data_IF_800510034547
#
_entry.id   IF_800510034547
#
_cell.length_a   1.000
_cell.length_b   1.000
_cell.length_c   1.000
_cell.angle_alpha   90.00
_cell.angle_beta   90.00
_cell.angle_gamma   90.00
#
_symmetry.space_group_name_H-M   'P 1'
#
loop_
_entity.id
_entity.type
_entity.pdbx_description
1 polymer ?
#
# COMPACT_ATOMS: atom_id res chain seq x y z
N UNK A 1 -18.52 -1.07 -15.92
CA UNK A 1 -17.72 0.04 -16.73
C UNK A 1 -16.31 -0.21 -17.70
N UNK A 2 -15.32 -0.50 -17.24
CA UNK A 2 -13.99 -0.83 -17.36
C UNK A 2 -14.10 -2.23 -18.37
N UNK A 3 -14.53 -3.30 -18.04
CA UNK A 3 -14.78 -4.11 -18.59
C UNK A 3 -15.99 -4.73 -19.89
N UNK A 4 -16.68 -3.73 -19.90
CA UNK A 4 -17.93 -4.07 -20.56
C UNK A 4 -18.11 -2.56 -21.51
N UNK A 5 -18.28 -1.47 -21.48
CA UNK A 5 -19.05 -0.21 -21.58
C UNK A 5 -18.11 0.56 -22.11
N UNK A 6 -16.87 0.98 -21.67
CA UNK A 6 -15.57 1.24 -22.39
C UNK A 6 -15.28 0.96 -23.78
N UNK A 7 -14.77 -0.73 -23.51
CA UNK A 7 -14.42 -1.92 -24.74
C UNK A 7 -15.55 -1.66 -25.82
N UNK A 8 -16.91 -1.62 -25.49
CA UNK A 8 -18.22 -1.58 -26.37
C UNK A 8 -18.15 -0.20 -27.12
N UNK A 9 -17.89 0.73 -25.95
CA UNK A 9 -17.97 2.29 -26.29
C UNK A 9 -17.20 2.11 -27.63
N UNK A 10 -15.70 1.97 -27.31
CA UNK A 10 -14.43 2.07 -28.39
C UNK A 10 -14.41 1.75 -29.60
N UNK A 11 -15.16 0.02 -29.43
CA UNK A 11 -15.70 -0.26 -30.96
C UNK A 11 -17.18 0.29 -31.80
N UNK A 12 -17.92 1.19 -31.56
CA UNK A 12 -18.72 1.86 -32.25
C UNK A 12 -18.38 3.06 -32.16
N UNK A 13 -17.31 4.26 -32.02
CA UNK A 13 -16.96 5.22 -32.06
C UNK A 13 -16.13 5.37 -32.97
N UNK A 14 -15.81 6.25 -33.59
CA UNK A 14 -14.27 6.55 -34.57
C UNK A 14 -13.54 7.52 -34.04
N UNK A 15 -14.04 7.70 -32.42
CA UNK A 15 -12.50 8.43 -32.01
C UNK A 15 -11.89 7.26 -31.43
N UNK A 16 -10.37 7.30 -31.07
CA UNK A 16 -9.66 6.40 -30.84
C UNK A 16 -9.47 7.23 -29.22
N UNK A 17 -9.59 6.60 -28.21
CA UNK A 17 -9.08 7.61 -27.01
C UNK A 17 -8.92 6.21 -25.99
N UNK A 18 -8.41 6.43 -24.87
CA UNK A 18 -7.21 5.14 -24.32
C UNK A 18 -8.44 5.78 -22.89
N UNK A 19 -8.25 4.71 -21.83
CA UNK A 19 -8.73 4.42 -20.64
C UNK A 19 -7.98 3.57 -19.73
N UNK A 20 -7.95 4.11 -18.37
CA UNK A 20 -7.13 3.10 -17.34
C UNK A 20 -8.01 3.21 -15.87
N UNK A 21 -7.86 2.15 -15.46
CA UNK A 21 -8.38 2.31 -13.33
C UNK A 21 -7.25 2.27 -12.60
N UNK A 22 -7.64 3.83 -12.11
CA UNK A 22 -7.14 4.60 -10.92
C UNK A 22 -7.08 3.50 -10.17
N UNK A 23 -5.90 2.57 -9.28
CA UNK A 23 -6.33 2.08 -7.99
C UNK A 23 -5.55 2.52 -6.78
N UNK A 24 -5.98 2.20 -5.65
CA UNK A 24 -4.97 2.99 -4.42
C UNK A 24 -3.72 2.10 -4.27
N UNK A 25 -2.71 2.51 -4.04
CA UNK A 25 -1.57 2.15 -3.39
C UNK A 25 -1.64 0.56 -2.41
N UNK A 26 -2.49 0.31 -1.64
CA UNK A 26 -2.86 -0.96 -1.04
C UNK A 26 -3.01 -2.19 -1.96
N UNK A 27 -3.18 -1.68 -3.01
CA UNK A 27 -4.09 -2.44 -4.70
C UNK A 27 -2.13 -2.99 -5.15
N UNK A 28 -1.18 -2.18 -4.68
CA UNK A 28 -0.25 -2.92 -5.82
C UNK A 28 1.18 -3.37 -4.35
N UNK A 29 1.81 -4.56 -5.04
CA UNK A 29 2.63 -4.74 -4.26
C UNK A 29 4.25 -4.03 -4.36
N UNK A 30 5.13 -4.28 -3.60
CA UNK A 30 5.99 -3.59 -3.63
C UNK A 30 7.42 -4.30 -3.65
N UNK A 31 7.99 -4.15 -5.09
CA UNK A 31 9.20 -5.03 -5.25
C UNK A 31 10.17 -5.68 -4.41
N UNK A 32 10.46 -4.26 -3.92
CA UNK A 32 11.93 -4.94 -2.91
C UNK A 32 11.20 -5.69 -1.43
N UNK A 33 9.78 -5.65 -1.19
CA UNK A 33 9.44 -6.30 0.50
C UNK A 33 8.91 -8.10 -0.67
N UNK A 34 8.20 -7.98 -1.91
CA UNK A 34 8.39 -9.17 -2.92
C UNK A 34 9.82 -9.86 -2.72
N UNK A 35 11.05 -8.94 -3.14
CA UNK A 35 12.44 -10.05 -3.05
C UNK A 35 12.72 -9.86 -1.90
N UNK A 36 12.47 -9.51 -0.79
CA UNK A 36 13.11 -10.07 0.43
C UNK A 36 11.97 -11.19 1.42
N UNK A 37 10.67 -11.48 0.90
CA UNK A 37 10.00 -12.09 1.15
C UNK A 37 9.87 -13.19 0.49
N UNK A 38 10.58 -13.36 -0.86
CA UNK A 38 11.03 -14.71 -1.84
C UNK A 38 12.21 -15.37 -1.42
N UNK A 39 12.90 -14.60 -0.56
CA UNK A 39 13.85 -15.24 -0.05
C UNK A 39 15.04 -15.01 -1.06
N UNK A 40 15.06 -14.64 -2.37
CA UNK A 40 16.23 -14.25 -3.65
C UNK A 40 17.12 -13.70 -2.93
N UNK A 41 17.34 -12.44 -2.41
CA UNK A 41 18.22 -11.43 -1.91
C UNK A 41 18.64 -12.17 -0.45
N UNK A 42 18.53 -13.56 0.29
CA UNK A 42 19.21 -13.90 1.30
C UNK A 42 18.62 -13.19 2.45
N UNK A 43 17.50 -12.63 2.18
CA UNK A 43 16.76 -11.84 3.36
C UNK A 43 16.02 -13.20 4.10
N UNK A 44 16.30 -13.05 5.91
CA UNK A 44 15.67 -13.65 6.66
C UNK A 44 13.94 -13.73 7.00
N UNK A 45 13.72 -14.99 6.35
CA UNK A 45 11.88 -15.37 6.90
C UNK A 45 11.45 -14.66 8.35
N UNK A 46 12.28 -13.76 8.71
CA UNK A 46 12.06 -13.56 10.12
C UNK A 46 11.30 -12.46 10.26
N UNK A 47 10.39 -12.03 9.37
CA UNK A 47 9.45 -11.51 8.93
C UNK A 47 7.56 -11.89 9.05
N UNK A 48 8.10 -13.44 9.13
CA UNK A 48 6.92 -13.87 9.51
C UNK A 48 6.58 -14.47 10.74
N UNK A 49 5.06 -13.77 11.64
CA UNK A 49 4.97 -13.90 13.07
C UNK A 49 4.70 -15.43 12.91
N UNK A 50 4.16 -16.05 11.98
CA UNK A 50 3.55 -17.52 12.12
C UNK A 50 4.49 -18.13 10.91
N UNK A 51 5.45 -19.62 11.25
CA UNK A 51 6.41 -20.24 10.22
C UNK A 51 5.50 -20.01 9.32
N UNK A 52 6.52 -19.80 7.60
CA UNK A 52 5.52 -19.68 6.10
C UNK A 52 5.49 -21.34 5.91
N UNK A 53 3.80 -21.98 5.55
CA UNK A 53 4.16 -22.91 4.82
C UNK A 53 4.72 -23.01 3.74
N UNK A 54 5.40 -24.42 3.18
CA UNK A 54 6.02 -24.57 1.44
C UNK A 54 5.10 -23.65 0.34
N UNK A 55 3.83 -24.13 0.52
CA UNK A 55 3.23 -23.05 -0.37
C UNK A 55 3.16 -21.52 -0.70
N UNK A 56 3.52 -21.01 0.38
CA UNK A 56 2.94 -19.94 0.98
C UNK A 56 4.61 -19.21 0.13
N UNK A 57 5.82 -19.43 0.12
CA UNK A 57 7.02 -19.62 -0.02
C UNK A 57 7.02 -19.69 -1.95
N UNK A 58 6.81 -20.48 -2.34
CA UNK A 58 6.43 -21.08 -3.66
C UNK A 58 5.66 -19.71 -4.34
N UNK A 59 4.63 -19.52 -4.10
CA UNK A 59 3.42 -18.02 -3.99
C UNK A 59 4.75 -17.12 -4.44
N UNK A 60 5.19 -16.56 -3.65
CA UNK A 60 6.22 -15.30 -3.27
C UNK A 60 7.23 -15.56 -4.49
N UNK A 61 7.57 -16.21 -4.86
CA UNK A 61 8.37 -16.96 -5.56
C UNK A 61 8.06 -16.90 -6.77
N UNK A 62 7.15 -17.39 -6.93
CA UNK A 62 6.49 -17.10 -8.62
C UNK A 62 6.24 -15.88 -8.43
N UNK A 63 5.34 -15.20 -8.11
CA UNK A 63 4.96 -13.69 -7.85
C UNK A 63 6.49 -12.59 -8.26
N UNK A 64 7.42 -13.02 -7.50
CA UNK A 64 8.67 -12.14 -8.19
C UNK A 64 9.34 -12.45 -9.20
N UNK A 65 9.35 -14.04 -9.47
CA UNK A 65 9.89 -14.19 -11.15
C UNK A 65 8.80 -13.50 -12.10
N UNK A 66 7.55 -13.48 -12.11
CA UNK A 66 6.42 -12.84 -12.71
C UNK A 66 6.35 -11.72 -13.04
N UNK A 67 6.63 -10.88 -11.90
CA UNK A 67 6.78 -9.33 -11.81
C UNK A 67 8.26 -8.89 -12.68
N UNK A 68 9.20 -9.86 -12.18
CA UNK A 68 10.60 -9.72 -12.89
C UNK A 68 10.58 -9.58 -14.35
N UNK A 69 10.20 -11.11 -14.85
CA UNK A 69 9.66 -10.81 -16.81
C UNK A 69 8.79 -9.91 -17.09
N UNK A 70 8.23 -8.93 -16.49
CA UNK A 70 7.28 -8.40 -17.01
C UNK A 70 5.67 -9.07 -17.45
N UNK A 71 5.44 -10.21 -16.59
CA UNK A 71 3.85 -11.20 -17.07
C UNK A 71 2.89 -10.42 -15.89
N UNK A 72 3.01 -10.08 -14.83
CA UNK A 72 2.61 -9.30 -13.87
C UNK A 72 3.07 -7.64 -13.50
N UNK A 73 1.90 -6.99 -13.21
CA UNK A 73 2.20 -5.36 -13.16
C UNK A 73 2.32 -5.41 -11.39
N UNK A 74 2.16 -5.94 -10.69
CA UNK A 74 1.97 -5.99 -9.44
C UNK A 74 0.64 -5.38 -8.42
N UNK A 75 -0.42 -5.82 -9.60
CA UNK A 75 -1.49 -5.58 -9.14
C UNK A 75 -1.95 -6.42 -8.53
N UNK A 76 -3.21 -6.52 -7.39
CA UNK A 76 -3.27 -7.89 -6.45
C UNK A 76 -4.70 -8.38 -7.67
N UNK A 77 -5.39 -7.14 -8.12
CA UNK A 77 -6.47 -8.01 -8.53
C UNK A 77 -6.34 -9.12 -10.20
N UNK A 78 -5.34 -8.48 -10.56
CA UNK A 78 -4.70 -9.08 -11.59
C UNK A 78 -3.78 -10.46 -11.91
N UNK A 79 -3.69 -10.68 -11.26
CA UNK A 79 -3.31 -11.96 -10.02
C UNK A 79 -4.06 -13.35 -10.37
N UNK A 80 -3.90 -14.41 -11.20
CA UNK A 80 -4.78 -15.27 -11.95
C UNK A 80 -5.60 -16.20 -10.58
N UNK A 81 -4.94 -15.77 -9.30
CA UNK A 81 -5.38 -16.84 -8.33
C UNK A 81 -6.03 -15.90 -6.96
N UNK A 82 -6.64 -15.97 -6.03
CA UNK A 82 -6.89 -15.32 -5.08
C UNK A 82 -5.71 -15.25 -3.75
N UNK A 83 -5.09 -14.36 -3.54
CA UNK A 83 -4.07 -14.36 -2.59
C UNK A 83 -4.78 -13.94 -1.44
N UNK A 84 -4.20 -14.72 -0.25
CA UNK A 84 -4.23 -14.93 0.82
C UNK A 84 -3.65 -13.08 1.85
N UNK A 85 -4.54 -12.56 2.32
CA UNK A 85 -4.76 -11.43 3.00
C UNK A 85 -3.38 -11.26 3.88
N UNK A 86 -3.02 -11.66 4.57
CA UNK A 86 -2.02 -12.40 5.05
C UNK A 86 -0.80 -12.14 4.74
N UNK A 87 -0.58 -13.15 3.80
CA UNK A 87 0.32 -12.87 2.09
C UNK A 87 0.61 -11.85 1.89
N UNK A 88 -0.34 -11.40 1.49
CA UNK A 88 -0.38 -9.55 0.69
C UNK A 88 -0.02 -8.41 1.11
N UNK A 89 0.05 -8.64 2.64
CA UNK A 89 0.36 -7.40 4.03
C UNK A 89 1.88 -7.57 3.79
N UNK A 90 2.19 -9.05 3.81
CA UNK A 90 4.03 -8.52 3.77
C UNK A 90 4.90 -8.12 2.73
N UNK A 91 3.94 -8.07 1.59
CA UNK A 91 4.41 -7.68 0.21
C UNK A 91 3.92 -6.19 -0.18
N UNK A 92 2.99 -6.16 0.22
CA UNK A 92 1.75 -4.64 -0.04
C UNK A 92 2.93 -3.77 -0.03
N UNK A 93 2.80 -2.21 -0.58
CA UNK A 93 3.36 -1.30 -0.64
C UNK A 93 2.67 -0.17 0.25
N UNK A 94 3.37 0.55 0.84
CA UNK A 94 3.18 1.23 1.83
C UNK A 94 3.77 2.68 2.43
N UNK A 95 3.05 3.70 2.34
CA UNK A 95 4.03 5.38 2.73
C UNK A 95 5.34 5.10 3.20
N UNK A 96 5.46 4.65 4.20
CA UNK A 96 6.44 4.61 5.41
C UNK A 96 7.48 4.04 4.47
N UNK A 97 7.29 2.71 3.93
CA UNK A 97 8.53 1.84 3.85
C UNK A 97 9.15 2.05 1.89
N UNK A 98 8.15 3.13 1.11
CA UNK A 98 8.43 3.31 -0.01
C UNK A 98 9.06 4.91 -0.26
N UNK A 99 10.55 4.75 -0.28
CA UNK A 99 11.26 5.94 -1.22
C UNK A 99 12.19 5.69 -2.55
N UNK A 100 11.25 6.71 -2.93
CA UNK A 100 11.73 7.12 -4.70
C UNK A 100 13.26 6.78 -5.21
N UNK A 101 14.38 7.49 -3.78
CA UNK A 101 15.79 7.52 -4.09
C UNK A 101 16.28 6.27 -3.65
N UNK A 102 15.70 5.03 -3.54
CA UNK A 102 16.64 3.79 -3.05
C UNK A 102 16.50 2.89 -4.04
N UNK A 103 17.76 2.37 -5.03
CA UNK A 103 17.79 2.05 -6.18
C UNK A 103 16.52 0.42 -5.83
N UNK A 104 16.11 0.07 -4.86
CA UNK A 104 15.39 -1.05 -4.73
C UNK A 104 13.49 -0.72 -5.31
N UNK A 105 13.33 1.05 -5.49
CA UNK A 105 11.97 1.28 -5.76
C UNK A 105 12.35 1.78 -7.13
N UNK A 106 13.22 1.59 -7.91
CA UNK A 106 13.09 1.97 -9.36
C UNK A 106 12.57 0.60 -9.92
N UNK A 107 11.22 1.06 -10.21
CA UNK A 107 10.41 0.09 -11.35
C UNK A 107 9.25 -0.33 -9.93
N UNK A 108 8.93 0.55 -9.17
CA UNK A 108 7.76 0.56 -7.98
C UNK A 108 6.32 0.51 -9.42
N UNK A 109 5.80 -0.71 -8.53
CA UNK A 109 4.47 -0.99 -9.42
C UNK A 109 3.35 0.05 -9.19
N UNK A 110 3.10 0.36 -8.59
CA UNK A 110 2.21 1.58 -7.99
C UNK A 110 3.14 2.99 -8.77
N UNK A 111 4.38 3.31 -8.44
CA UNK A 111 4.59 4.67 -8.87
C UNK A 111 4.27 4.63 -10.44
N UNK A 112 4.78 3.37 -11.58
CA UNK A 112 4.40 2.88 -12.73
C UNK A 112 3.36 3.02 -13.42
N UNK A 113 2.10 2.51 -12.76
CA UNK A 113 0.52 2.46 -12.40
C UNK A 113 0.61 4.26 -12.29
N UNK A 114 0.96 5.11 -11.58
CA UNK A 114 0.49 6.02 -11.41
C UNK A 114 1.05 7.38 -12.70
N UNK A 115 2.40 6.79 -13.22
CA UNK A 115 2.50 7.59 -14.09
C UNK A 115 2.08 7.18 -15.49
N UNK A 116 0.67 5.94 -15.62
CA UNK A 116 0.30 5.96 -16.86
C UNK A 116 -0.93 6.97 -16.64
N UNK A 117 -1.16 7.52 -15.56
CA UNK A 117 -2.40 7.84 -15.48
C UNK A 117 -3.43 9.12 -16.21
N UNK A 118 -1.74 10.07 -16.40
CA UNK A 118 -1.55 11.55 -16.84
C UNK A 118 -1.82 11.13 -18.59
N UNK A 119 -1.48 9.97 -18.96
CA UNK A 119 -1.40 9.57 -20.30
C UNK A 119 -2.80 9.37 -21.49
N UNK A 120 -3.81 8.40 -20.10
CA UNK A 120 -4.78 8.46 -20.48
C UNK A 120 -5.96 9.32 -20.74
N UNK A 121 -6.93 9.41 -21.64
CA UNK A 121 -8.12 10.11 -21.66
C UNK A 121 -8.85 10.05 -21.05
N UNK A 122 -9.19 9.12 -20.03
CA UNK A 122 -10.36 8.57 -19.45
C UNK A 122 -9.97 7.38 -18.01
N UNK A 123 -10.19 8.52 -17.13
CA UNK A 123 -9.73 7.65 -15.40
C UNK A 123 -10.56 7.28 -14.45
N UNK A 124 -10.61 5.69 -14.86
CA UNK A 124 -11.75 5.52 -13.98
C UNK A 124 -11.30 5.28 -12.57
N UNK A 125 -11.69 6.02 -11.53
CA UNK A 125 -11.44 5.68 -10.12
C UNK A 125 -12.55 5.67 -8.91
N UNK A 126 -12.00 4.83 -7.69
CA UNK A 126 -13.28 4.90 -6.87
C UNK A 126 -13.69 6.08 -6.23
N UNK A 127 -14.72 6.44 -5.72
CA UNK A 127 -14.96 7.45 -4.62
C UNK A 127 -13.82 7.77 -3.96
N UNK A 128 -13.13 6.90 -2.99
CA UNK A 128 -12.33 6.93 -2.31
C UNK A 128 -11.14 7.75 -2.35
N UNK A 129 -10.53 7.06 -3.53
CA UNK A 129 -9.53 7.89 -3.98
C UNK A 129 -9.67 9.04 -4.68
N UNK A 130 -10.70 9.67 -5.49
CA UNK A 130 -11.63 11.67 -5.70
C UNK A 130 -11.07 12.16 -4.52
N UNK A 131 -11.87 11.60 -3.21
CA UNK A 131 -11.74 12.18 -1.95
C UNK A 131 -10.31 12.21 -1.31
N UNK A 132 -9.33 11.35 -1.51
CA UNK A 132 -8.18 11.39 -0.94
C UNK A 132 -7.33 11.82 -1.77
N UNK A 133 -7.51 12.31 -2.96
CA UNK A 133 -6.52 13.43 -3.71
C UNK A 133 -6.96 14.68 -3.66
N UNK A 134 -8.50 15.02 -3.42
CA UNK A 134 -9.07 16.37 -2.68
C UNK A 134 -8.74 16.68 -1.64
N UNK A 135 -8.65 15.97 -0.55
CA UNK A 135 -7.41 16.14 0.33
C UNK A 135 -6.27 16.63 0.65
N UNK A 136 -5.42 16.18 -0.27
CA UNK A 136 -4.20 16.20 -0.34
C UNK A 136 -4.28 17.71 -1.32
N UNK A 137 -4.94 18.31 -1.91
CA UNK A 137 -5.39 19.94 -2.57
C UNK A 137 -5.69 19.37 -3.96
N UNK A 138 -5.92 17.88 -4.96
CA UNK A 138 -6.30 17.79 -6.19
C UNK A 138 -5.25 18.05 -6.69
N UNK A 139 -5.17 17.08 -7.90
CA UNK A 139 -4.07 17.01 -9.16
C UNK A 139 -2.82 16.34 -8.46
N UNK A 140 -2.99 16.17 -6.86
CA UNK A 140 -1.47 14.80 -6.68
C UNK A 140 -1.61 13.89 -6.95
N UNK A 141 -2.56 12.75 -7.18
CA UNK A 141 -3.00 11.17 -7.54
C UNK A 141 -3.61 11.30 -8.77
N UNK A 142 -4.47 12.52 -8.81
CA UNK A 142 -5.14 12.13 -10.23
C UNK A 142 -4.37 13.64 -10.61
N UNK A 143 -5.11 13.55 -12.42
CA UNK A 143 -4.66 14.81 -12.88
C UNK A 143 -5.22 15.88 -12.61
N UNK A 144 -4.90 17.45 -12.48
CA UNK A 144 -5.21 18.26 -12.05
C UNK A 144 -6.81 18.79 -12.28
N UNK A 145 -7.91 19.38 -11.01
CA UNK A 145 -9.10 19.71 -11.21
C UNK A 145 -9.38 20.30 -12.35
N UNK A 146 -8.46 21.57 -12.86
CA UNK A 146 -8.68 22.59 -13.54
C UNK A 146 -9.25 21.75 -15.40
N UNK A 147 -8.52 21.04 -15.37
CA UNK A 147 -7.53 20.10 -17.01
C UNK A 147 -8.90 18.79 -16.72
N UNK A 148 -9.76 18.59 -15.30
CA UNK A 148 -10.22 17.24 -15.92
C UNK A 148 -11.94 17.51 -15.82
N UNK A 149 -12.56 16.59 -16.66
CA UNK A 149 -14.69 16.70 -16.11
C UNK A 149 -14.80 15.30 -15.13
N UNK A 150 -15.16 15.57 -14.21
CA UNK A 150 -15.35 14.41 -13.25
C UNK A 150 -17.14 14.42 -13.40
N UNK A 151 -17.31 12.75 -14.01
CA UNK A 151 -18.54 11.87 -13.58
C UNK A 151 -18.44 10.95 -12.59
N UNK A 152 -19.46 11.66 -11.64
CA UNK A 152 -20.02 10.41 -10.65
C UNK A 152 -20.43 9.93 -10.88
N UNK A 153 -20.37 8.66 -10.80
CA UNK A 153 -21.71 7.46 -11.61
C UNK A 153 -21.86 7.01 -9.95
N UNK A 154 -23.16 6.47 -9.55
CA UNK A 154 -23.72 6.46 -8.55
C UNK A 154 -23.78 7.34 -7.00
N UNK A 155 -23.43 8.48 -7.30
CA UNK A 155 -23.34 9.54 -6.76
C UNK A 155 -23.80 10.04 -4.87
N UNK A 156 -25.05 8.74 -4.94
CA UNK A 156 -26.04 9.05 -3.60
C UNK A 156 -24.89 8.24 -2.65
N UNK A 157 -23.97 7.62 -3.03
CA UNK A 157 -22.75 6.94 -2.17
C UNK A 157 -21.50 8.38 -1.75
N UNK A 158 -21.60 9.05 -2.33
CA UNK A 158 -20.87 10.51 -2.31
C UNK A 158 -20.75 10.98 -0.74
N UNK A 159 -21.54 11.37 -0.23
CA UNK A 159 -21.78 12.23 0.85
C UNK A 159 -21.46 11.14 2.04
N UNK A 160 -21.60 9.62 1.95
CA UNK A 160 -20.77 9.01 2.96
C UNK A 160 -18.98 8.73 3.27
N UNK A 161 -18.96 8.51 1.48
CA UNK A 161 -17.32 8.30 1.03
C UNK A 161 -16.96 9.85 2.06
N UNK A 162 -17.01 11.08 1.79
CA UNK A 162 -16.65 12.30 1.81
C UNK A 162 -16.38 12.25 3.54
N UNK A 163 -17.84 11.85 4.25
CA UNK A 163 -17.69 11.92 5.34
C UNK A 163 -16.66 10.86 6.34
N UNK A 164 -16.22 9.55 5.69
CA UNK A 164 -15.92 8.73 6.68
C UNK A 164 -14.26 9.42 6.01
N UNK A 165 -13.58 9.75 5.40
CA UNK A 165 -12.50 10.32 4.48
C UNK A 165 -12.36 11.32 5.66
N UNK A 166 -13.41 12.29 5.72
CA UNK A 166 -13.16 13.36 7.02
C UNK A 166 -12.96 12.79 8.51
N UNK A 167 -13.33 11.84 8.37
CA UNK A 167 -13.57 11.46 9.95
C UNK A 167 -12.11 10.76 10.26
N UNK A 168 -11.66 11.49 11.75
CA UNK A 168 -10.93 10.41 12.73
C UNK A 168 -11.56 9.52 13.42
N UNK A 169 -10.29 8.55 13.48
CA UNK A 169 -10.88 7.93 14.68
C UNK A 169 -9.20 7.18 15.45
N UNK A 170 -9.20 7.13 16.97
CA UNK A 170 -8.00 6.41 17.56
C UNK A 170 -8.65 5.56 18.32
N UNK A 171 -8.22 4.10 18.34
CA UNK A 171 -8.33 2.94 19.32
C UNK A 171 -7.34 3.03 20.39
N UNK A 172 -8.09 3.12 21.46
CA UNK A 172 -7.84 3.52 22.85
C UNK A 172 -6.86 2.14 23.19
N UNK A 173 -7.60 0.48 22.65
CA UNK A 173 -6.92 -0.55 23.22
C UNK A 173 -5.79 -0.94 22.41
N UNK A 174 -5.60 -0.32 20.70
CA UNK A 174 -4.47 -0.42 19.64
C UNK A 174 -3.63 -0.05 20.25
N UNK A 175 -4.12 1.81 21.40
CA UNK A 175 -2.64 2.45 21.47
C UNK A 175 -1.91 1.75 22.81
N UNK A 176 -2.92 1.28 23.90
CA UNK A 176 -2.39 0.47 24.92
C UNK A 176 -1.65 0.05 24.42
N UNK A 177 -2.05 -1.61 23.73
CA UNK A 177 -1.62 -2.46 22.99
C UNK A 177 0.09 -2.16 22.52
N UNK A 178 0.17 -0.94 21.63
CA UNK A 178 1.19 -0.47 20.83
C UNK A 178 2.47 -0.33 22.40
N UNK A 179 1.39 0.87 23.68
CA UNK A 179 2.26 1.15 24.57
C UNK A 179 3.11 -0.46 25.28
N UNK A 180 2.34 -1.31 25.37
CA UNK A 180 3.24 -2.52 26.09
C UNK A 180 4.06 -3.23 24.84
N UNK A 181 4.12 -3.24 24.06
CA UNK A 181 4.78 -4.01 22.77
C UNK A 181 5.86 -3.07 23.05
N UNK A 182 6.26 -1.60 23.18
CA UNK A 182 6.83 -0.47 22.88
C UNK A 182 8.14 -0.96 24.34
N UNK A 183 6.97 -1.24 25.44
CA UNK A 183 7.51 -1.48 26.78
C UNK A 183 8.80 -3.03 27.07
N UNK A 184 7.99 -3.85 26.24
CA UNK A 184 8.93 -5.15 26.22
C UNK A 184 9.90 -4.91 24.94
N UNK A 185 9.87 -4.21 23.79
CA UNK A 185 11.24 -4.00 22.78
C UNK A 185 12.20 -3.11 23.64
N UNK A 186 12.27 -2.33 24.68
CA UNK A 186 13.26 -1.37 25.17
C UNK A 186 13.71 -2.16 25.78
N UNK A 187 13.29 -3.04 26.82
CA UNK A 187 14.23 -3.77 27.19
C UNK A 187 14.98 -4.77 26.58
N UNK A 188 14.46 -5.43 25.71
CA UNK A 188 15.34 -5.99 24.63
C UNK A 188 16.74 -5.02 23.65
N UNK A 189 16.08 -3.76 23.64
CA UNK A 189 17.03 -2.61 22.63
C UNK A 189 18.01 -2.42 23.93
N UNK A 190 17.86 -1.94 24.78
CA UNK A 190 19.01 -1.97 26.22
C UNK A 190 19.74 -3.03 26.42
N UNK A 191 19.95 -4.52 26.23
CA UNK A 191 20.27 -5.01 26.73
C UNK A 191 21.19 -5.00 25.25
N UNK A 192 21.27 -4.53 24.31
CA UNK A 192 22.36 -4.49 23.08
C UNK A 192 22.83 -3.43 23.28
N UNK A 193 23.08 -2.88 24.09
CA UNK A 193 24.10 -0.97 24.62
C UNK A 193 24.52 -0.92 25.83
N UNK A 194 25.25 -0.19 26.11
CA UNK A 194 25.93 0.09 27.30
C UNK A 194 25.13 0.23 28.22
N UNK A 195 24.71 -0.45 29.31
CA UNK A 195 23.49 -0.46 30.69
C UNK A 195 24.03 0.95 31.39
N UNK A 196 24.78 1.40 31.63
CA UNK A 196 25.64 2.87 32.07
C UNK A 196 25.11 3.69 31.24
N UNK A 197 24.93 4.11 29.79
CA UNK A 197 24.52 4.96 29.36
C UNK A 197 23.10 4.91 29.08
N UNK A 198 22.28 3.82 29.01
CA UNK A 198 21.38 3.74 28.55
C UNK A 198 19.85 3.71 29.98
N UNK A 199 20.33 2.86 30.83
CA UNK A 199 19.76 2.97 31.96
C UNK A 199 18.74 4.00 32.60
N UNK A 200 18.95 5.19 32.50
CA UNK A 200 18.38 6.56 32.85
C UNK A 200 17.18 6.69 31.79
N UNK A 201 17.38 6.62 30.26
CA UNK A 201 16.65 6.41 29.45
C UNK A 201 15.63 5.55 29.70
N UNK A 202 16.11 4.04 29.74
CA UNK A 202 15.57 3.08 30.20
C UNK A 202 13.80 3.29 30.93
N UNK A 203 14.78 3.63 32.20
CA UNK A 203 14.04 3.70 33.24
C UNK A 203 12.82 4.78 33.35
N UNK A 204 13.19 6.12 32.72
CA UNK A 204 12.68 7.13 32.38
C UNK A 204 11.23 6.92 31.36
N UNK A 205 11.63 6.38 30.36
CA UNK A 205 10.62 6.25 28.84
C UNK A 205 9.98 4.32 29.63
N UNK A 206 10.13 3.49 30.81
CA UNK A 206 9.43 2.95 31.39
C UNK A 206 8.12 3.42 32.18
N UNK A 207 8.68 4.39 33.31
CA UNK A 207 7.30 4.88 33.92
C UNK A 207 6.64 5.79 33.32
N UNK A 208 7.28 6.46 32.41
CA UNK A 208 6.26 7.12 31.40
C UNK A 208 5.51 6.53 30.86
N UNK A 209 6.07 5.20 30.17
CA UNK A 209 4.68 4.29 29.48
C UNK A 209 3.69 3.35 30.57
N UNK A 210 4.03 3.34 31.76
CA UNK A 210 3.45 2.87 32.74
C UNK A 210 2.59 3.38 33.63
N UNK A 211 2.60 5.13 33.46
CA UNK A 211 1.50 5.98 33.63
C UNK A 211 0.74 6.36 32.26
N UNK A 212 0.88 5.96 31.46
CA UNK A 212 -0.13 5.97 29.95
C UNK A 212 -1.02 4.93 29.99
N UNK A 213 -0.75 3.71 30.18
CA UNK A 213 -1.13 2.24 30.27
C UNK A 213 -2.31 2.08 31.50
#
# INVERSE_FOLDING_TARGET
LVNKDLPLFRRITDREFSFILAKGRQRYCCAEKLATASGVDGGQLAMFETKPKKKDIELLETMYRSLAQGKWDGDRDAWPKPIDDRIWQLIVSDKHSCNNSLPGHRGCPFQKARSELDKNDVIIANHSLVMADADLGGGVILPEPENTIYVFDEAHHLPHVARDHASASASLKGAAAWLEKLNQSISKFSSLADEKRVARFRNDLQDSVQNLI
#
